data_IF_906444392285
#
_entry.id   IF_906444392285
#
_cell.length_a   1.000
_cell.length_b   1.000
_cell.length_c   1.000
_cell.angle_alpha   90.00
_cell.angle_beta   90.00
_cell.angle_gamma   90.00
#
_symmetry.space_group_name_H-M   'P 1'
#
loop_
_entity.id
_entity.type
_entity.pdbx_description
1 polymer ?
2 non-polymer ?
3 non-polymer ?
4 water ?
#
# COMPACT_ATOMS: atom_id res chain seq x y z
N UNK A 6 20.80 -5.22 2.15
CA UNK A 6 20.54 -3.73 2.18
C UNK A 6 19.06 -3.38 1.97
N UNK A 7 18.20 -4.42 1.89
CA UNK A 7 16.74 -4.43 2.21
C UNK A 7 16.43 -4.01 3.68
N UNK A 8 17.20 -3.05 4.20
CA UNK A 8 17.13 -2.66 5.59
C UNK A 8 17.02 -1.16 5.61
N UNK A 9 16.21 -0.62 6.50
CA UNK A 9 16.17 0.82 6.58
C UNK A 9 17.01 1.29 7.76
N UNK A 10 17.56 2.48 7.66
CA UNK A 10 18.23 3.07 8.78
C UNK A 10 17.21 3.32 9.92
N UNK A 11 17.74 3.52 11.13
CA UNK A 11 16.94 3.80 12.29
C UNK A 11 16.27 5.11 12.08
N UNK A 12 16.99 6.05 11.49
CA UNK A 12 16.39 7.36 11.17
C UNK A 12 15.20 7.25 10.15
N UNK A 13 15.29 6.36 9.18
CA UNK A 13 14.18 6.10 8.21
C UNK A 13 12.98 5.48 8.93
N UNK A 14 13.23 4.45 9.75
CA UNK A 14 12.16 3.87 10.64
C UNK A 14 11.48 4.92 11.41
N UNK A 15 12.28 5.79 11.98
CA UNK A 15 11.68 6.80 12.84
C UNK A 15 10.84 7.80 12.02
N UNK A 16 11.38 8.27 10.88
CA UNK A 16 10.58 9.21 9.97
C UNK A 16 9.24 8.57 9.55
N UNK A 17 9.27 7.27 9.23
CA UNK A 17 8.04 6.53 8.91
C UNK A 17 7.04 6.51 10.09
N UNK A 18 7.55 6.12 11.28
CA UNK A 18 6.67 6.09 12.48
C UNK A 18 6.07 7.46 12.72
N UNK A 19 6.85 8.50 12.48
CA UNK A 19 6.25 9.80 12.65
C UNK A 19 5.07 10.03 11.63
N UNK A 20 5.15 9.47 10.41
CA UNK A 20 3.95 9.63 9.54
C UNK A 20 2.86 8.63 9.87
N UNK A 21 3.21 7.42 10.27
CA UNK A 21 2.18 6.52 10.75
C UNK A 21 1.28 7.19 11.81
N UNK A 22 1.85 7.96 12.76
CA UNK A 22 0.98 8.59 13.75
C UNK A 22 0.01 9.54 13.14
N UNK A 23 0.46 10.31 12.14
CA UNK A 23 -0.43 11.29 11.47
C UNK A 23 -1.54 10.53 10.78
N UNK A 24 -1.20 9.36 10.21
CA UNK A 24 -2.22 8.56 9.44
C UNK A 24 -3.20 7.79 10.34
N UNK A 25 -2.74 7.41 11.55
CA UNK A 25 -3.55 6.45 12.38
C UNK A 25 -4.96 6.86 12.58
N UNK A 26 -5.24 8.14 12.97
CA UNK A 26 -6.64 8.50 13.24
C UNK A 26 -7.57 8.34 12.02
N UNK A 27 -7.02 8.39 10.80
CA UNK A 27 -7.88 8.23 9.59
C UNK A 27 -7.38 7.10 8.73
N UNK A 28 -6.71 6.12 9.34
CA UNK A 28 -6.00 5.06 8.58
C UNK A 28 -6.86 4.32 7.51
N UNK A 29 -8.12 4.00 7.84
CA UNK A 29 -8.93 3.25 6.91
C UNK A 29 -9.31 4.10 5.69
N UNK A 30 -9.73 5.35 5.94
CA UNK A 30 -9.97 6.34 4.88
C UNK A 30 -8.71 6.48 3.95
N UNK A 31 -7.53 6.53 4.55
CA UNK A 31 -6.27 6.71 3.82
C UNK A 31 -6.07 5.52 2.85
N UNK A 32 -6.23 4.29 3.34
CA UNK A 32 -5.99 3.15 2.53
C UNK A 32 -7.08 3.06 1.40
N UNK A 33 -8.34 3.40 1.64
CA UNK A 33 -9.40 3.38 0.63
C UNK A 33 -9.14 4.51 -0.46
N UNK A 34 -8.59 5.65 -0.03
CA UNK A 34 -8.14 6.71 -0.95
C UNK A 34 -7.09 6.13 -1.91
N UNK A 35 -6.14 5.36 -1.39
CA UNK A 35 -5.12 4.76 -2.19
C UNK A 35 -5.68 3.79 -3.23
N UNK A 36 -6.54 2.87 -2.78
CA UNK A 36 -7.04 1.83 -3.67
C UNK A 36 -7.98 2.49 -4.76
N UNK A 37 -8.75 3.50 -4.35
CA UNK A 37 -9.63 4.18 -5.27
C UNK A 37 -8.79 4.93 -6.37
N UNK A 38 -7.72 5.61 -5.97
CA UNK A 38 -6.91 6.32 -6.98
C UNK A 38 -6.25 5.26 -7.86
N UNK A 39 -5.74 4.17 -7.24
CA UNK A 39 -5.05 3.10 -8.01
C UNK A 39 -5.98 2.55 -9.12
N UNK A 40 -7.24 2.33 -8.77
CA UNK A 40 -8.23 1.80 -9.70
C UNK A 40 -8.66 2.86 -10.76
N UNK A 41 -8.73 4.14 -10.39
CA UNK A 41 -8.95 5.22 -11.36
C UNK A 41 -7.87 5.33 -12.41
N UNK A 42 -6.63 5.21 -11.99
CA UNK A 42 -5.50 5.43 -12.90
C UNK A 42 -5.12 4.20 -13.65
N UNK A 43 -5.50 3.02 -13.12
CA UNK A 43 -5.07 1.75 -13.81
C UNK A 43 -6.30 0.86 -14.03
N UNK A 44 -7.04 1.16 -15.10
CA UNK A 44 -8.40 0.63 -15.27
C UNK A 44 -8.35 -0.85 -15.44
N UNK A 45 -7.25 -1.41 -15.91
CA UNK A 45 -7.20 -2.88 -15.95
C UNK A 45 -7.33 -3.62 -14.62
N UNK A 46 -7.25 -2.91 -13.47
CA UNK A 46 -7.42 -3.58 -12.20
C UNK A 46 -8.86 -4.07 -12.01
N UNK A 47 -9.76 -3.56 -12.83
CA UNK A 47 -11.18 -3.94 -12.69
C UNK A 47 -11.33 -5.37 -13.29
N UNK A 48 -10.41 -5.82 -14.15
CA UNK A 48 -10.36 -7.21 -14.57
C UNK A 48 -9.49 -8.07 -13.64
N UNK A 49 -8.48 -7.50 -12.96
CA UNK A 49 -7.59 -8.28 -12.07
C UNK A 49 -8.21 -8.54 -10.67
N UNK A 50 -8.82 -7.54 -10.04
CA UNK A 50 -9.53 -7.76 -8.82
C UNK A 50 -10.85 -8.47 -9.17
N UNK A 51 -11.05 -9.68 -8.64
CA UNK A 51 -12.27 -10.39 -9.07
C UNK A 51 -13.52 -9.71 -8.57
N UNK A 52 -13.49 -9.11 -7.40
CA UNK A 52 -14.66 -8.50 -6.88
C UNK A 52 -15.01 -7.16 -7.52
N UNK A 53 -14.13 -6.63 -8.37
CA UNK A 53 -14.37 -5.28 -8.89
C UNK A 53 -15.45 -5.36 -9.98
N UNK A 54 -16.36 -4.41 -9.97
CA UNK A 54 -17.50 -4.46 -10.89
C UNK A 54 -17.24 -3.42 -11.98
N UNK A 55 -16.87 -3.90 -13.13
CA UNK A 55 -16.54 -3.08 -14.26
C UNK A 55 -17.65 -2.12 -14.77
N UNK A 56 -18.91 -2.31 -14.35
CA UNK A 56 -19.98 -1.36 -14.73
C UNK A 56 -19.99 -0.14 -13.76
N UNK A 57 -19.12 -0.16 -12.75
CA UNK A 57 -19.10 0.95 -11.82
C UNK A 57 -17.77 1.69 -11.88
N UNK A 58 -17.76 2.97 -11.51
CA UNK A 58 -16.52 3.71 -11.28
C UNK A 58 -15.86 3.28 -9.95
N UNK A 59 -14.56 3.54 -9.81
CA UNK A 59 -13.81 3.24 -8.57
C UNK A 59 -14.52 3.87 -7.40
N UNK A 60 -14.97 5.10 -7.57
CA UNK A 60 -15.67 5.77 -6.49
C UNK A 60 -17.01 5.10 -6.18
N UNK A 61 -17.74 4.63 -7.19
CA UNK A 61 -18.92 3.85 -6.86
C UNK A 61 -18.52 2.54 -6.12
N UNK A 62 -17.38 1.93 -6.49
CA UNK A 62 -16.93 0.68 -5.86
C UNK A 62 -16.61 0.92 -4.41
N UNK A 63 -16.10 2.10 -4.10
CA UNK A 63 -15.74 2.40 -2.70
C UNK A 63 -16.83 2.07 -1.66
N UNK A 64 -18.11 2.19 -2.04
CA UNK A 64 -19.21 1.87 -1.09
C UNK A 64 -19.32 0.35 -0.90
N UNK A 65 -18.88 -0.47 -1.86
CA UNK A 65 -19.10 -1.91 -1.78
C UNK A 65 -18.34 -2.57 -0.63
N UNK A 66 -19.03 -3.43 0.14
CA UNK A 66 -18.30 -4.20 1.20
C UNK A 66 -17.04 -4.93 0.76
N UNK A 67 -16.98 -5.47 -0.45
CA UNK A 67 -15.75 -6.12 -0.94
C UNK A 67 -14.56 -5.13 -1.27
N UNK A 68 -14.85 -3.91 -1.68
CA UNK A 68 -13.83 -2.88 -1.73
C UNK A 68 -13.34 -2.59 -0.31
N UNK A 69 -14.26 -2.38 0.63
CA UNK A 69 -13.84 -1.97 1.97
C UNK A 69 -12.96 -3.06 2.62
N UNK A 70 -13.42 -4.28 2.45
CA UNK A 70 -12.75 -5.43 3.02
C UNK A 70 -11.38 -5.65 2.33
N UNK A 71 -11.32 -5.55 1.01
CA UNK A 71 -9.94 -5.66 0.41
C UNK A 71 -8.97 -4.52 0.92
N UNK A 72 -9.48 -3.31 1.04
CA UNK A 72 -8.64 -2.20 1.53
C UNK A 72 -8.19 -2.49 2.98
N UNK A 73 -9.11 -2.98 3.84
CA UNK A 73 -8.75 -3.30 5.26
C UNK A 73 -7.61 -4.36 5.25
N UNK A 74 -7.68 -5.37 4.34
CA UNK A 74 -6.67 -6.43 4.29
C UNK A 74 -5.39 -5.92 3.85
N UNK A 75 -5.32 -5.18 2.73
CA UNK A 75 -3.96 -4.70 2.38
C UNK A 75 -3.46 -3.69 3.41
N UNK A 76 -4.38 -2.91 3.97
CA UNK A 76 -4.09 -1.91 4.97
C UNK A 76 -3.36 -2.49 6.19
N UNK A 77 -3.73 -3.72 6.56
CA UNK A 77 -3.12 -4.43 7.69
C UNK A 77 -1.74 -4.93 7.45
N UNK A 78 -1.52 -5.62 6.33
CA UNK A 78 -0.16 -5.97 5.89
C UNK A 78 0.74 -4.76 5.79
N UNK A 79 0.26 -3.69 5.18
CA UNK A 79 1.16 -2.52 5.09
C UNK A 79 1.48 -1.99 6.55
N UNK A 80 0.46 -1.79 7.35
CA UNK A 80 0.63 -1.31 8.76
C UNK A 80 1.58 -2.13 9.59
N UNK A 81 1.42 -3.45 9.49
CA UNK A 81 2.28 -4.33 10.22
C UNK A 81 3.69 -4.26 9.71
N UNK A 82 3.87 -3.99 8.41
CA UNK A 82 5.26 -3.98 7.95
C UNK A 82 5.90 -2.64 8.36
N UNK A 83 5.13 -1.55 8.23
CA UNK A 83 5.68 -0.18 8.36
C UNK A 83 6.22 0.05 9.79
N UNK A 84 5.57 -0.62 10.72
CA UNK A 84 5.76 -0.35 12.10
C UNK A 84 7.01 -1.11 12.56
N UNK A 85 7.49 -2.07 11.79
CA UNK A 85 8.76 -2.71 12.15
C UNK A 85 9.43 -3.22 10.87
N UNK A 86 10.02 -2.31 10.11
CA UNK A 86 10.45 -2.65 8.72
C UNK A 86 11.52 -3.67 8.66
N UNK A 87 12.49 -3.55 9.57
CA UNK A 87 13.63 -4.49 9.60
C UNK A 87 13.33 -5.90 10.13
N UNK A 88 12.26 -6.02 10.90
CA UNK A 88 11.87 -7.27 11.54
C UNK A 88 10.71 -7.93 10.82
N UNK A 89 10.56 -7.53 9.55
CA UNK A 89 9.44 -7.92 8.70
C UNK A 89 9.34 -9.47 8.55
N UNK A 90 10.48 -10.17 8.53
CA UNK A 90 10.48 -11.65 8.48
C UNK A 90 9.64 -12.39 9.55
N UNK A 91 9.26 -11.73 10.66
CA UNK A 91 8.31 -12.29 11.65
C UNK A 91 6.92 -12.57 11.09
N UNK A 92 6.57 -11.84 10.02
CA UNK A 92 5.25 -11.91 9.38
C UNK A 92 5.21 -12.97 8.27
N UNK A 93 6.41 -13.41 7.83
CA UNK A 93 6.64 -14.44 6.78
C UNK A 93 5.56 -15.53 6.65
N UNK A 94 5.25 -16.28 7.75
CA UNK A 94 4.31 -17.40 7.55
C UNK A 94 2.82 -17.02 7.48
N UNK A 95 2.44 -15.89 8.09
CA UNK A 95 1.04 -15.39 7.96
C UNK A 95 0.83 -14.82 6.54
N UNK A 96 1.93 -14.34 5.91
CA UNK A 96 1.99 -13.78 4.54
C UNK A 96 1.97 -14.89 3.47
N UNK A 97 3.09 -15.58 3.25
CA UNK A 97 3.06 -16.99 2.83
C UNK A 97 2.24 -17.21 1.55
N UNK A 98 0.91 -17.32 1.70
CA UNK A 98 -0.02 -17.47 0.58
C UNK A 98 -0.28 -16.23 -0.32
N UNK A 99 0.25 -15.05 0.05
CA UNK A 99 0.18 -13.87 -0.85
C UNK A 99 0.97 -14.02 -2.13
N UNK A 100 2.13 -14.63 -2.06
CA UNK A 100 3.00 -14.89 -3.22
C UNK A 100 2.27 -15.40 -4.47
N UNK A 101 1.39 -16.40 -4.29
CA UNK A 101 0.68 -17.03 -5.35
C UNK A 101 -0.37 -16.10 -5.96
N UNK A 102 -0.86 -15.13 -5.20
CA UNK A 102 -1.76 -14.15 -5.78
C UNK A 102 -1.01 -13.08 -6.55
N UNK A 103 0.29 -12.97 -6.39
CA UNK A 103 0.96 -11.78 -6.90
C UNK A 103 2.04 -12.13 -7.88
N UNK A 104 1.94 -13.32 -8.50
CA UNK A 104 2.93 -13.67 -9.51
C UNK A 104 2.83 -12.74 -10.75
N UNK A 105 3.92 -12.65 -11.53
CA UNK A 105 3.98 -11.88 -12.81
C UNK A 105 2.84 -12.20 -13.76
N UNK A 106 2.50 -13.47 -13.86
CA UNK A 106 1.40 -13.94 -14.70
C UNK A 106 0.05 -13.42 -14.19
N UNK A 107 -0.12 -13.32 -12.88
CA UNK A 107 -1.44 -12.79 -12.41
C UNK A 107 -1.45 -11.28 -12.24
N UNK A 108 -0.31 -10.70 -11.88
CA UNK A 108 -0.29 -9.25 -11.66
C UNK A 108 0.87 -8.66 -12.48
N UNK A 109 0.54 -7.85 -13.48
CA UNK A 109 1.62 -7.26 -14.28
C UNK A 109 2.56 -6.49 -13.36
N UNK A 110 3.83 -6.79 -13.50
CA UNK A 110 4.82 -6.32 -12.59
C UNK A 110 4.92 -4.78 -12.46
N UNK A 111 4.66 -4.01 -13.54
CA UNK A 111 4.70 -2.55 -13.46
C UNK A 111 3.56 -1.97 -12.60
N UNK A 112 2.52 -2.73 -12.34
CA UNK A 112 1.52 -2.21 -11.39
C UNK A 112 2.00 -2.02 -9.93
N UNK A 113 3.00 -2.76 -9.49
CA UNK A 113 3.57 -2.51 -8.15
C UNK A 113 4.08 -1.06 -8.06
N UNK A 114 4.88 -0.64 -9.02
CA UNK A 114 5.33 0.78 -9.12
C UNK A 114 4.21 1.77 -9.13
N UNK A 115 3.16 1.48 -9.86
CA UNK A 115 2.00 2.38 -9.87
C UNK A 115 1.31 2.54 -8.52
N UNK A 116 1.07 1.40 -7.86
CA UNK A 116 0.44 1.38 -6.56
C UNK A 116 1.40 2.12 -5.61
N UNK A 117 2.71 1.93 -5.71
CA UNK A 117 3.54 2.71 -4.76
C UNK A 117 3.42 4.19 -5.02
N UNK A 118 3.24 4.59 -6.30
CA UNK A 118 3.01 6.06 -6.51
C UNK A 118 1.77 6.56 -5.85
N UNK A 119 0.73 5.72 -5.85
CA UNK A 119 -0.52 6.14 -5.20
C UNK A 119 -0.41 6.26 -3.67
N UNK A 120 0.32 5.30 -3.05
CA UNK A 120 0.54 5.38 -1.57
C UNK A 120 1.26 6.71 -1.30
N UNK A 121 2.40 6.94 -1.98
CA UNK A 121 3.16 8.22 -1.79
C UNK A 121 2.32 9.48 -1.99
N UNK A 122 1.40 9.48 -2.97
CA UNK A 122 0.53 10.62 -3.19
C UNK A 122 -0.43 10.86 -2.03
N UNK A 123 -1.09 9.78 -1.56
CA UNK A 123 -2.02 9.93 -0.39
C UNK A 123 -1.24 10.21 0.87
N UNK A 124 -0.01 9.70 1.03
CA UNK A 124 0.83 10.11 2.20
C UNK A 124 1.11 11.61 2.15
N UNK A 125 1.52 12.12 0.98
CA UNK A 125 1.74 13.58 0.85
C UNK A 125 0.48 14.35 1.13
N UNK A 126 -0.65 13.78 0.76
CA UNK A 126 -1.89 14.57 1.05
C UNK A 126 -2.17 14.68 2.57
N UNK A 127 -1.80 13.66 3.38
CA UNK A 127 -2.19 13.65 4.79
C UNK A 127 -1.09 14.31 5.65
N UNK A 128 0.17 14.26 5.24
CA UNK A 128 1.29 14.83 6.00
C UNK A 128 1.35 16.35 5.71
N UNK A 129 1.76 17.16 6.69
CA UNK A 129 1.77 18.63 6.47
C UNK A 129 2.88 18.93 5.46
N UNK A 130 2.75 20.02 4.71
CA UNK A 130 3.79 20.50 3.84
C UNK A 130 5.11 20.73 4.60
N UNK A 131 5.03 21.39 5.75
CA UNK A 131 6.24 21.61 6.61
C UNK A 131 6.96 20.30 7.00
N UNK A 132 6.21 19.24 7.23
CA UNK A 132 6.88 17.99 7.57
C UNK A 132 7.34 17.13 6.42
N UNK A 133 6.79 17.25 5.22
CA UNK A 133 7.20 16.30 4.16
C UNK A 133 8.57 16.69 3.65
N UNK A 134 9.42 15.75 3.25
CA UNK A 134 10.75 16.15 2.89
C UNK A 134 11.28 15.11 1.96
N UNK A 135 12.38 15.41 1.32
CA UNK A 135 13.05 14.46 0.47
C UNK A 135 13.43 13.16 1.20
N UNK A 136 13.94 13.30 2.43
CA UNK A 136 14.32 12.13 3.25
C UNK A 136 13.12 11.29 3.59
N UNK A 137 11.99 11.90 3.90
CA UNK A 137 10.78 11.09 4.11
C UNK A 137 10.39 10.37 2.81
N UNK A 138 10.49 11.11 1.69
CA UNK A 138 10.11 10.50 0.40
C UNK A 138 10.92 9.23 0.20
N UNK A 139 12.24 9.30 0.41
CA UNK A 139 13.11 8.14 0.22
C UNK A 139 12.82 7.06 1.27
N UNK A 140 12.51 7.45 2.51
CA UNK A 140 12.17 6.41 3.53
C UNK A 140 10.88 5.61 3.08
N UNK A 141 9.85 6.34 2.67
CA UNK A 141 8.60 5.65 2.16
C UNK A 141 8.84 4.81 0.94
N UNK A 142 9.70 5.26 0.04
CA UNK A 142 9.95 4.47 -1.18
C UNK A 142 10.69 3.20 -0.85
N UNK A 143 11.67 3.35 0.04
CA UNK A 143 12.39 2.15 0.47
C UNK A 143 11.45 1.18 1.24
N UNK A 144 10.68 1.72 2.15
CA UNK A 144 9.66 0.92 2.85
C UNK A 144 8.76 0.17 1.84
N UNK A 145 8.30 0.87 0.79
CA UNK A 145 7.38 0.24 -0.17
C UNK A 145 8.07 -0.92 -0.87
N UNK A 146 9.34 -0.72 -1.19
CA UNK A 146 10.16 -1.80 -1.79
C UNK A 146 10.21 -3.08 -0.93
N UNK A 147 10.35 -2.93 0.39
CA UNK A 147 10.43 -4.10 1.29
C UNK A 147 9.06 -4.74 1.35
N UNK A 148 8.00 -3.95 1.50
CA UNK A 148 6.63 -4.51 1.53
C UNK A 148 6.33 -5.32 0.21
N UNK A 149 6.81 -4.79 -0.91
CA UNK A 149 6.71 -5.44 -2.18
C UNK A 149 7.29 -6.83 -2.23
N UNK A 150 8.54 -6.94 -1.78
CA UNK A 150 9.22 -8.25 -1.63
C UNK A 150 8.46 -9.18 -0.69
N UNK A 151 7.94 -8.71 0.43
CA UNK A 151 7.20 -9.62 1.31
C UNK A 151 5.95 -10.21 0.63
N UNK A 152 5.38 -9.48 -0.32
CA UNK A 152 4.08 -9.91 -0.80
C UNK A 152 4.28 -10.76 -2.07
N UNK A 153 5.45 -10.70 -2.67
CA UNK A 153 5.71 -11.46 -3.86
C UNK A 153 6.65 -12.68 -3.69
N UNK A 154 7.30 -12.79 -2.54
CA UNK A 154 8.43 -13.74 -2.40
C UNK A 154 8.32 -14.60 -1.15
X LIG B 1 -4.62 -9.87 -2.80
X LIG B 1 -1.71 -6.94 -0.33
X LIG B 1 0.05 -5.27 -4.59
X LIG B 1 -3.60 -7.37 -6.89
X LIG B 1 -3.98 -9.24 -1.76
X LIG B 1 -4.06 -9.59 -0.38
X LIG B 1 -3.28 -8.78 0.30
X LIG B 1 -2.62 -7.95 -0.63
X LIG B 1 -3.00 -8.76 1.84
X LIG B 1 -4.96 -10.74 0.17
X LIG B 1 -6.26 -10.13 0.66
X LIG B 1 -7.31 -11.18 0.96
X LIG B 1 -7.06 -12.22 1.55
X LIG B 1 -8.48 -10.97 0.57
X LIG B 1 -0.92 -6.24 -1.27
X LIG B 1 0.21 -5.37 -0.98
X LIG B 1 0.71 -4.94 -2.12
X LIG B 1 -0.11 -5.47 -3.19
X LIG B 1 0.71 -5.09 0.47
X LIG B 1 1.89 -3.96 -2.32
X LIG B 1 3.13 -4.36 -2.04
X LIG B 1 -0.85 -5.63 -5.57
X LIG B 1 -0.95 -5.06 -6.93
X LIG B 1 -2.01 -5.58 -7.52
X LIG B 1 -2.58 -6.51 -6.59
X LIG B 1 -0.03 -3.97 -7.53
X LIG B 1 -2.49 -5.29 -9.00
X LIG B 1 -3.81 -5.32 -9.23
X LIG B 1 -4.09 -8.38 -6.09
X LIG B 1 -4.95 -9.50 -6.50
X LIG B 1 -5.21 -10.19 -5.22
X LIG B 1 -4.57 -9.48 -4.14
X LIG B 1 -5.56 -9.87 -7.86
X LIG B 1 -6.15 -11.37 -4.97
X LIG B 1 -6.74 -9.92 -4.80
X LIG B 1 -8.06 -10.21 -4.43
X LIG B 1 -8.84 -9.23 -4.49
X LIG B 1 -8.20 -11.45 -4.18
X LIG B 1 -3.08 -8.25 -1.87
X LIG B 1 -1.05 -6.27 -2.60
X LIG B 1 -1.87 -6.48 -5.40
X LIG B 1 -3.85 -8.49 -4.73
X LIG B 1 -2.48 -7.43 -3.65
X LIG C 1 -3.82 -4.69 -3.68
X LIG C 1 -3.77 -5.99 -3.41
#
# INVERSE_FOLDING_TARGET
MATLEAMQVSEEQQSLIMEDVQVLLPNYDDFVEDVLQQFMEENPETFQIFPWADASKTAKEMRSHPRFKSHAKSIGKVISDCLVDLNGVKKHEPKLSSLGAMHTKKKVPTELFGKLGGCILTQVVKRVSEAKWSEEKKEAWLKAYGIITVMVTE
HEM CHA CHB CHC CHD C1A C2A C3A C4A CMA CAA CBA CGA O1A O2A C1B C2B C3B C4B CMB CAB CBB C1C C2C C3C C4C CMC CAC CBC C1D C2D C3D C4D CMD CAD CBD CGD O1D O2D NA NB NC ND FE
OXY O1 O2
#
